data_IF_896939898553
#
_entry.id   IF_896939898553
#
_cell.length_a   1.000
_cell.length_b   1.000
_cell.length_c   1.000
_cell.angle_alpha   90.00
_cell.angle_beta   90.00
_cell.angle_gamma   90.00
#
_symmetry.space_group_name_H-M   'P 1'
#
loop_
_entity.id
_entity.type
_entity.pdbx_description
1 polymer ?
#
# COMPACT_ATOMS: atom_id res chain seq x y z
N UNK A 1 -9.36 -5.82 -9.91
CA UNK A 1 -11.14 -5.97 -10.64
C UNK A 1 -11.65 -4.44 -10.57
N UNK A 2 -10.90 -3.02 -9.19
CA UNK A 2 -11.69 -1.68 -9.37
C UNK A 2 -11.12 -0.99 -10.63
N UNK A 3 -9.81 -0.57 -11.06
CA UNK A 3 -9.44 -0.47 -12.33
C UNK A 3 -10.14 -1.44 -13.45
N UNK A 4 -10.40 -2.25 -13.46
CA UNK A 4 -11.10 -3.08 -14.48
C UNK A 4 -12.95 -2.50 -13.96
N UNK A 5 -13.04 -2.31 -13.32
CA UNK A 5 -14.90 -1.94 -13.08
C UNK A 5 -14.72 -0.32 -13.20
N UNK A 6 -13.68 0.78 -13.09
CA UNK A 6 -14.10 1.06 -13.45
C UNK A 6 -13.76 1.74 -15.04
N UNK A 7 -12.54 1.19 -15.60
CA UNK A 7 -12.36 0.84 -16.68
C UNK A 7 -13.80 0.89 -17.67
N UNK A 8 -14.55 -0.72 -17.36
CA UNK A 8 -15.56 -1.37 -17.80
C UNK A 8 -16.61 -0.11 -17.58
N UNK A 9 -16.68 0.73 -16.30
CA UNK A 9 -17.62 1.65 -16.05
C UNK A 9 -17.70 2.98 -17.40
N UNK A 10 -16.42 3.32 -17.19
CA UNK A 10 -15.67 4.20 -18.65
C UNK A 10 -15.91 3.71 -19.90
N UNK A 11 -16.16 2.37 -20.28
CA UNK A 11 -16.86 2.23 -21.40
C UNK A 11 -17.83 2.79 -22.39
N UNK A 12 -18.98 2.49 -20.62
CA UNK A 12 -20.05 3.18 -21.31
C UNK A 12 -19.91 4.38 -20.53
N UNK A 13 -19.55 4.96 -20.58
CA UNK A 13 -19.24 6.81 -20.62
C UNK A 13 -18.87 6.77 -22.06
N UNK A 14 -17.77 6.07 -22.39
CA UNK A 14 -16.95 6.22 -24.15
C UNK A 14 -17.58 6.42 -25.28
N UNK A 15 -18.71 5.41 -24.98
CA UNK A 15 -19.87 5.19 -25.96
C UNK A 15 -21.22 5.66 -26.02
N UNK A 16 -20.75 6.70 -24.77
CA UNK A 16 -21.67 8.30 -25.32
C UNK A 16 -21.37 9.24 -25.85
N UNK A 17 -22.34 9.15 -26.43
CA UNK A 17 -22.04 10.46 -28.39
C UNK A 17 -21.78 11.91 -28.02
N UNK A 18 -21.28 12.37 -26.74
CA UNK A 18 -20.68 13.51 -26.10
C UNK A 18 -19.90 13.65 -25.47
N UNK A 19 -18.62 13.19 -25.80
CA UNK A 19 -17.46 12.98 -24.76
C UNK A 19 -17.24 14.48 -24.35
N UNK A 20 -16.96 14.18 -23.49
CA UNK A 20 -16.25 15.60 -22.42
C UNK A 20 -14.99 16.18 -22.71
N UNK A 21 -14.29 16.96 -23.53
CA UNK A 21 -12.95 17.63 -23.94
C UNK A 21 -12.04 17.45 -23.22
N UNK A 22 -12.73 17.50 -21.66
CA UNK A 22 -11.61 17.09 -20.35
C UNK A 22 -11.40 15.87 -20.00
N UNK A 23 -12.56 14.74 -20.36
CA UNK A 23 -12.38 13.31 -19.95
C UNK A 23 -11.49 12.52 -21.45
N UNK A 24 -11.45 13.59 -22.54
CA UNK A 24 -10.49 12.82 -23.60
C UNK A 24 -8.97 13.34 -23.14
N UNK A 25 -8.54 14.52 -22.46
CA UNK A 25 -7.48 14.82 -22.81
C UNK A 25 -6.82 14.71 -21.00
N UNK A 26 -7.79 14.03 -20.49
CA UNK A 26 -7.81 12.94 -19.09
C UNK A 26 -7.36 11.68 -19.26
N UNK A 27 -7.97 10.99 -20.35
CA UNK A 27 -7.78 9.38 -20.92
C UNK A 27 -6.23 9.91 -21.72
N UNK A 28 -6.25 10.16 -22.22
CA UNK A 28 -4.78 10.77 -23.09
C UNK A 28 -3.55 10.23 -22.26
N UNK A 29 -3.71 10.87 -20.74
CA UNK A 29 -2.54 10.60 -20.17
C UNK A 29 -1.74 9.41 -20.09
N UNK A 30 -3.12 8.57 -19.67
CA UNK A 30 -2.74 7.24 -19.76
C UNK A 30 -1.53 6.93 -20.62
N UNK A 31 -1.94 6.75 -21.86
CA UNK A 31 -0.98 6.29 -22.86
C UNK A 31 0.23 6.62 -22.68
N UNK A 32 -0.05 8.15 -23.05
CA UNK A 32 1.38 8.69 -23.27
C UNK A 32 2.47 8.71 -21.76
N UNK A 33 1.64 8.12 -20.61
CA UNK A 33 2.81 8.11 -19.40
C UNK A 33 3.21 6.38 -19.70
N UNK A 34 2.02 5.60 -20.57
CA UNK A 34 3.06 4.31 -20.11
C UNK A 34 3.80 4.12 -21.02
N UNK A 35 3.95 5.36 -22.15
CA UNK A 35 5.14 5.13 -23.49
C UNK A 35 6.23 5.69 -23.06
N UNK A 36 6.36 6.61 -21.70
CA UNK A 36 7.27 7.53 -20.84
C UNK A 36 8.19 7.54 -19.87
N UNK A 37 7.34 5.87 -19.45
CA UNK A 37 7.91 5.38 -18.28
C UNK A 37 7.78 6.36 -16.78
N UNK A 38 6.68 6.92 -16.72
CA UNK A 38 6.69 7.85 -15.61
C UNK A 38 7.24 9.30 -15.73
N UNK A 39 7.68 9.38 -16.90
CA UNK A 39 8.58 10.98 -16.93
C UNK A 39 7.78 11.61 -17.92
N UNK A 40 7.72 12.94 -17.22
CA UNK A 40 7.18 14.07 -17.68
C UNK A 40 7.59 14.80 -19.13
N UNK A 41 6.37 14.42 -20.12
CA UNK A 41 7.03 14.95 -21.77
C UNK A 41 6.11 15.84 -22.32
N UNK A 42 6.77 16.83 -22.90
CA UNK A 42 5.92 17.84 -23.96
C UNK A 42 4.06 17.29 -23.91
N UNK A 43 4.01 16.74 -24.41
CA UNK A 43 2.36 15.61 -25.34
C UNK A 43 1.69 15.24 -23.56
N UNK A 44 2.58 14.87 -22.89
CA UNK A 44 1.47 14.81 -21.27
C UNK A 44 1.43 16.44 -20.69
N UNK A 45 2.38 17.11 -20.78
CA UNK A 45 2.09 18.50 -20.18
C UNK A 45 0.72 19.30 -21.27
N UNK A 46 0.73 19.29 -22.72
CA UNK A 46 -0.65 19.71 -23.14
C UNK A 46 -1.92 18.77 -22.81
N UNK A 47 -1.77 17.59 -22.97
CA UNK A 47 -2.99 17.05 -22.31
C UNK A 47 -3.58 17.35 -20.62
N UNK A 48 -2.49 17.64 -19.74
CA UNK A 48 -2.78 18.08 -18.70
C UNK A 48 -3.40 19.45 -18.42
N UNK A 49 -2.90 20.25 -19.57
CA UNK A 49 -3.02 21.65 -19.69
C UNK A 49 -4.39 21.91 -20.59
N UNK A 50 -4.43 21.05 -21.48
CA UNK A 50 -6.40 20.34 -22.22
C UNK A 50 -7.10 20.55 -21.19
N UNK A 51 -6.65 19.75 -20.59
CA UNK A 51 -7.69 18.94 -18.87
C UNK A 51 -8.04 20.35 -18.25
N UNK A 52 -7.24 21.07 -17.76
CA UNK A 52 -7.30 21.86 -16.93
C UNK A 52 -7.94 22.86 -17.13
N UNK A 53 -7.65 23.69 -18.34
CA UNK A 53 -8.17 24.39 -18.87
C UNK A 53 -9.68 24.03 -19.57
N UNK A 54 -9.91 22.82 -19.98
CA UNK A 54 -11.65 22.91 -20.13
C UNK A 54 -12.51 22.20 -19.01
N UNK A 55 -11.83 22.05 -17.78
CA UNK A 55 -12.68 21.75 -16.28
C UNK A 55 -12.83 23.14 -15.79
N UNK A 56 -11.92 24.11 -15.92
CA UNK A 56 -11.91 26.08 -15.22
C UNK A 56 -12.88 26.53 -16.19
N UNK A 57 -12.99 26.00 -17.05
CA UNK A 57 -13.64 27.10 -18.83
C UNK A 57 -15.40 26.36 -18.26
N UNK A 58 -15.12 25.06 -18.02
CA UNK A 58 -16.51 24.64 -18.13
C UNK A 58 -17.50 25.18 -16.59
N UNK A 59 -16.51 25.02 -15.35
CA UNK A 59 -16.54 25.18 -14.17
C UNK A 59 -16.94 27.50 -13.87
N UNK A 60 -16.73 27.97 -14.80
CA UNK A 60 -16.76 29.26 -15.03
C UNK A 60 -18.82 29.56 -15.47
N UNK A 61 -19.20 28.42 -15.96
CA UNK A 61 -20.58 28.77 -16.40
C UNK A 61 -21.35 29.03 -15.33
N UNK A 62 -22.48 30.03 -15.77
CA UNK A 62 -23.24 29.99 -14.49
C UNK A 62 -24.31 28.67 -14.40
N UNK A 63 -24.62 27.84 -13.36
CA UNK A 63 -25.21 26.86 -12.98
C UNK A 63 -24.64 25.74 -13.32
N UNK A 64 -23.18 26.05 -13.47
CA UNK A 64 -22.61 24.40 -13.87
C UNK A 64 -22.53 24.03 -12.59
N UNK A 65 -22.63 22.64 -12.89
CA UNK A 65 -22.43 21.23 -12.04
C UNK A 65 -21.56 19.94 -12.48
N UNK A 66 -20.99 19.03 -11.50
CA UNK A 66 -20.33 18.10 -11.88
C UNK A 66 -20.74 17.13 -12.72
N UNK A 67 -20.30 16.99 -13.41
CA UNK A 67 -20.98 15.56 -14.33
C UNK A 67 -19.58 14.57 -13.96
N UNK A 68 -20.26 13.08 -13.87
CA UNK A 68 -19.27 11.83 -14.25
C UNK A 68 -18.12 12.06 -14.75
N UNK A 69 -18.04 12.37 -16.05
CA UNK A 69 -16.88 12.81 -16.91
C UNK A 69 -16.09 13.95 -16.55
N UNK A 70 -16.48 14.86 -15.42
CA UNK A 70 -15.36 16.12 -14.92
C UNK A 70 -15.00 15.30 -13.63
N UNK A 71 -15.45 14.88 -12.95
CA UNK A 71 -15.57 13.38 -12.01
C UNK A 71 -14.17 12.49 -12.11
N UNK A 72 -14.50 12.00 -13.25
CA UNK A 72 -13.31 10.75 -13.84
C UNK A 72 -12.04 11.74 -14.31
N UNK A 73 -12.23 12.50 -14.77
CA UNK A 73 -11.36 13.55 -15.05
C UNK A 73 -10.31 14.16 -14.48
N UNK A 74 -11.30 14.14 -12.95
CA UNK A 74 -10.12 14.63 -11.87
C UNK A 74 -9.43 13.34 -11.34
N UNK A 75 -10.15 12.40 -11.67
CA UNK A 75 -9.30 11.01 -11.14
C UNK A 75 -8.44 10.50 -11.70
N UNK A 76 -8.41 10.83 -13.25
CA UNK A 76 -7.38 10.21 -13.73
C UNK A 76 -6.09 11.49 -13.97
N UNK A 77 -6.76 12.93 -13.82
CA UNK A 77 -5.34 13.65 -13.23
C UNK A 77 -4.80 13.38 -11.91
N UNK A 78 -5.42 12.79 -10.74
CA UNK A 78 -4.91 12.97 -9.76
C UNK A 78 -4.00 11.12 -9.59
N UNK A 79 -4.27 10.55 -10.46
CA UNK A 79 -3.34 9.63 -10.70
C UNK A 79 -2.35 9.18 -11.69
N UNK A 80 -2.47 10.34 -12.53
CA UNK A 80 -1.28 10.69 -13.25
C UNK A 80 -0.20 11.70 -12.78
N UNK A 81 -0.78 12.26 -11.81
CA UNK A 81 0.54 13.25 -10.90
C UNK A 81 0.69 12.34 -9.60
N UNK A 82 -0.08 11.31 -9.12
CA UNK A 82 0.86 10.52 -8.29
C UNK A 82 2.37 9.61 -8.85
N UNK A 83 1.91 9.30 -10.31
CA UNK A 83 2.81 8.53 -10.61
C UNK A 83 3.97 9.21 -11.49
N UNK A 84 3.99 10.47 -12.11
CA UNK A 84 4.83 11.37 -12.46
C UNK A 84 5.60 12.20 -11.50
N UNK A 85 4.59 12.84 -10.60
CA UNK A 85 5.53 13.99 -9.83
C UNK A 85 4.69 13.57 -8.29
N UNK A 86 4.99 12.39 -7.85
CA UNK A 86 5.12 11.79 -6.68
C UNK A 86 5.53 12.49 -5.16
N UNK A 87 6.44 13.84 -5.82
CA UNK A 87 7.43 14.70 -5.07
C UNK A 87 6.24 15.92 -4.79
N UNK A 88 5.40 16.25 -5.80
CA UNK A 88 4.53 17.82 -5.32
C UNK A 88 3.34 17.14 -4.77
N UNK A 89 3.27 16.33 -3.28
CA UNK A 89 2.30 16.34 -2.64
C UNK A 89 0.88 17.65 -2.55
N UNK A 90 1.80 18.83 -2.55
CA UNK A 90 0.28 19.80 -2.38
C UNK A 90 -0.32 20.23 -3.72
N UNK A 91 -0.13 19.88 -5.15
CA UNK A 91 -0.83 19.85 -5.73
C UNK A 91 -1.80 18.61 -5.91
N UNK A 92 -1.20 17.55 -5.65
CA UNK A 92 -2.05 16.16 -5.74
C UNK A 92 -3.02 16.43 -4.72
N UNK A 93 -2.72 17.20 -3.46
CA UNK A 93 -3.71 17.45 -2.25
C UNK A 93 -4.73 18.76 -2.83
N UNK A 94 -4.69 19.31 -3.53
CA UNK A 94 -5.26 20.45 -3.78
C UNK A 94 -6.36 20.03 -5.04
N UNK A 95 -6.10 18.88 -6.13
CA UNK A 95 -7.06 18.12 -6.59
C UNK A 95 -7.72 17.42 -6.20
N UNK A 96 -7.54 16.75 -5.00
CA UNK A 96 -8.28 15.84 -4.46
C UNK A 96 -9.45 16.59 -3.27
N UNK A 97 -8.99 17.72 -2.81
CA UNK A 97 -9.80 18.60 -2.44
C UNK A 97 -10.79 19.44 -3.34
N UNK A 98 -10.45 19.55 -4.51
CA UNK A 98 -11.28 19.86 -5.43
C UNK A 98 -12.46 19.00 -5.88
N UNK A 99 -12.07 17.59 -5.95
CA UNK A 99 -12.90 16.44 -6.18
C UNK A 99 -13.83 16.11 -5.10
N UNK A 100 -13.32 16.57 -4.09
CA UNK A 100 -13.97 16.03 -3.05
C UNK A 100 -15.46 17.40 -2.75
N UNK A 101 -15.18 18.78 -3.39
CA UNK A 101 -16.11 19.76 -3.29
C UNK A 101 -17.08 19.30 -4.73
N UNK A 102 -16.07 18.82 -5.42
CA UNK A 102 -16.99 18.28 -6.58
C UNK A 102 -18.26 17.36 -6.13
N UNK A 103 -17.70 16.27 -5.57
CA UNK A 103 -18.50 15.57 -5.14
C UNK A 103 -19.89 15.95 -4.51
N UNK A 104 -19.50 16.63 -3.56
CA UNK A 104 -20.38 17.26 -2.24
C UNK A 104 -21.36 18.35 -3.24
N UNK A 105 -21.21 18.65 -4.11
CA UNK A 105 -22.66 19.58 -5.15
C UNK A 105 -22.74 18.98 -6.60
N UNK A 106 -22.30 17.67 -6.66
CA UNK A 106 -22.95 16.63 -7.40
C UNK A 106 -24.07 15.65 -7.24
N UNK A 107 -25.35 16.14 -8.16
CA UNK A 107 -26.57 15.57 -8.05
C UNK A 107 -26.76 14.04 -8.75
N UNK A 108 -26.53 12.96 -8.31
CA UNK A 108 -26.87 12.24 -9.08
C UNK A 108 -28.08 12.26 -9.82
N UNK A 109 -27.91 12.32 -11.31
CA UNK A 109 -29.37 11.99 -12.21
C UNK A 109 -29.08 10.53 -12.53
N UNK A 110 -29.58 9.33 -11.71
CA UNK A 110 -29.65 8.14 -11.69
C UNK A 110 -28.97 7.20 -11.21
N UNK A 111 -28.15 6.64 -12.02
CA UNK A 111 -27.50 5.29 -11.37
C UNK A 111 -26.71 5.57 -10.51
N UNK A 112 -26.82 4.99 -8.90
CA UNK A 112 -26.31 5.33 -7.76
C UNK A 112 -24.86 3.99 -8.01
N UNK A 113 -25.10 2.82 -8.84
CA UNK A 113 -23.42 2.35 -8.89
C UNK A 113 -22.80 3.03 -8.95
N UNK A 114 -22.71 4.00 -10.14
CA UNK A 114 -21.29 4.65 -11.07
C UNK A 114 -21.03 5.80 -9.73
N UNK A 115 -21.84 6.29 -9.25
CA UNK A 115 -21.31 6.96 -8.08
C UNK A 115 -20.52 6.34 -6.41
N UNK A 116 -21.12 5.23 -6.21
CA UNK A 116 -19.92 4.31 -5.65
C UNK A 116 -18.57 3.90 -5.91
N UNK A 117 -19.05 3.72 -7.29
CA UNK A 117 -17.90 3.39 -8.09
C UNK A 117 -16.28 4.29 -7.96
N UNK A 118 -16.64 5.47 -8.29
CA UNK A 118 -16.18 7.06 -8.06
C UNK A 118 -15.97 7.17 -6.66
N UNK A 119 -16.84 7.10 -5.90
CA UNK A 119 -16.05 7.36 -4.44
C UNK A 119 -15.45 6.33 -3.94
N UNK A 120 -15.07 4.69 -4.46
CA UNK A 120 -14.54 3.92 -4.01
C UNK A 120 -12.91 4.21 -4.75
N UNK A 121 -12.99 4.95 -6.17
CA UNK A 121 -12.02 4.99 -6.44
C UNK A 121 -11.22 6.01 -5.81
N UNK A 122 -12.03 7.20 -5.68
CA UNK A 122 -11.42 8.70 -4.64
C UNK A 122 -11.02 7.89 -3.36
N UNK A 123 -11.49 7.12 -2.60
CA UNK A 123 -11.08 6.86 -1.62
C UNK A 123 -9.30 5.64 -1.86
N UNK A 124 -9.16 5.01 -2.64
CA UNK A 124 -7.94 4.59 -3.16
C UNK A 124 -6.82 5.64 -3.12
N UNK A 125 -7.28 6.77 -4.17
CA UNK A 125 -6.44 7.42 -4.65
C UNK A 125 -6.19 8.82 -3.19
N UNK A 126 -7.11 8.90 -2.39
CA UNK A 126 -6.52 9.47 -1.47
C UNK A 126 -5.48 8.87 -0.69
N UNK A 127 -5.86 7.17 -0.05
CA UNK A 127 -5.20 6.09 0.50
C UNK A 127 -3.71 6.18 -0.11
N UNK A 128 -3.74 5.91 -1.76
CA UNK A 128 -2.04 5.81 -1.63
C UNK A 128 -1.03 7.19 -1.81
N UNK A 129 -2.73 8.15 -2.38
CA UNK A 129 -1.63 9.66 -2.02
C UNK A 129 -0.86 9.85 -0.51
N UNK A 130 -1.73 9.74 0.11
CA UNK A 130 -0.91 9.88 1.62
C UNK A 130 0.04 9.07 2.01
N UNK A 131 0.19 7.55 1.75
CA UNK A 131 0.93 6.67 1.90
C UNK A 131 1.82 6.75 1.21
N UNK A 132 1.96 7.41 -0.23
CA UNK A 132 3.18 7.89 -1.02
C UNK A 132 3.95 9.02 -1.20
N UNK A 133 2.78 10.18 -1.22
CA UNK A 133 3.33 11.21 -1.13
C UNK A 133 3.17 11.94 -0.57
N UNK A 134 2.68 11.73 0.68
CA UNK A 134 2.59 12.11 1.94
C UNK A 134 1.39 13.14 2.41
N UNK A 135 0.15 13.26 1.61
CA UNK A 135 -0.50 14.01 1.09
C UNK A 135 -1.38 14.44 2.89
N UNK A 136 -2.26 15.10 2.82
CA UNK A 136 -3.35 14.79 4.06
C UNK A 136 -3.98 14.23 4.11
N UNK A 137 -4.46 13.16 4.77
CA UNK A 137 -5.37 12.49 4.70
C UNK A 137 -6.94 12.87 4.43
N UNK A 138 -7.63 12.34 3.57
CA UNK A 138 -9.45 13.44 3.71
C UNK A 138 -9.83 12.71 3.53
N UNK A 139 -9.89 11.24 3.45
CA UNK A 139 -10.81 9.74 3.87
C UNK A 139 -10.27 9.05 4.31
N UNK A 140 -11.17 8.28 5.54
CA UNK A 140 -10.96 7.14 5.86
C UNK A 140 -11.78 6.03 5.75
N UNK A 141 -11.15 4.50 6.23
CA UNK A 141 -12.77 3.85 6.21
C UNK A 141 -14.20 4.26 6.69
N UNK A 142 -14.02 4.61 7.77
CA UNK A 142 -15.72 5.58 8.25
C UNK A 142 -16.16 6.13 7.22
N UNK A 143 -15.66 6.75 6.63
CA UNK A 143 -16.72 8.00 5.19
C UNK A 143 -17.61 6.65 4.57
N UNK A 144 -17.01 5.52 4.59
CA UNK A 144 -17.74 4.70 3.51
C UNK A 144 -18.27 3.44 4.37
N UNK A 145 -19.79 3.25 4.25
CA UNK A 145 -20.43 2.15 4.94
C UNK A 145 -20.13 0.52 4.98
N UNK A 146 -19.68 0.13 3.14
CA UNK A 146 -19.08 -0.94 3.28
C UNK A 146 -17.85 -1.19 3.75
N UNK A 147 -16.97 -0.48 3.90
CA UNK A 147 -15.54 -0.55 4.78
C UNK A 147 -15.64 -0.55 6.51
N UNK A 148 -16.46 0.11 6.80
CA UNK A 148 -16.90 0.16 8.37
C UNK A 148 -16.84 -1.54 8.91
N UNK A 149 -17.89 -2.24 8.16
CA UNK A 149 -18.15 -4.07 8.67
C UNK A 149 -16.69 -4.66 9.11
N UNK A 150 -15.81 -4.38 9.47
CA UNK A 150 -14.71 -5.08 9.90
C UNK A 150 -14.88 -5.87 11.23
N UNK A 151 -15.75 -5.16 11.98
CA UNK A 151 -15.63 -5.37 13.51
C UNK A 151 -17.55 -5.94 13.95
N UNK A 152 -18.51 -5.26 13.11
CA UNK A 152 -20.12 -5.57 13.24
C UNK A 152 -20.16 -7.32 12.67
N UNK A 153 -20.30 -7.51 13.77
CA UNK A 153 -21.13 -8.87 13.96
C UNK A 153 -22.47 -9.04 14.60
N UNK A 154 -23.05 -7.64 14.32
CA UNK A 154 -24.79 -7.95 14.69
C UNK A 154 -25.51 -8.65 13.92
N UNK A 155 -25.64 -8.98 12.53
CA UNK A 155 -26.35 -9.75 11.45
C UNK A 155 -25.60 -10.83 10.94
N UNK A 156 -25.25 -11.82 11.97
CA UNK A 156 -25.35 -13.51 11.68
C UNK A 156 -24.27 -14.50 10.81
N UNK A 157 -23.05 -13.24 10.16
CA UNK A 157 -22.06 -13.51 9.55
C UNK A 157 -20.62 -13.87 10.39
N UNK A 158 -20.07 -15.10 9.99
CA UNK A 158 -19.25 -16.02 9.91
C UNK A 158 -18.16 -14.88 10.92
N UNK A 159 -17.65 -15.35 12.11
CA UNK A 159 -16.62 -14.37 12.89
C UNK A 159 -15.46 -14.14 12.68
N UNK A 160 -14.65 -14.17 12.13
CA UNK A 160 -13.23 -13.67 12.37
C UNK A 160 -13.08 -14.16 13.85
N UNK A 161 -12.60 -15.32 14.03
CA UNK A 161 -12.04 -16.41 15.23
C UNK A 161 -11.29 -15.44 16.67
N UNK A 162 -11.05 -15.78 17.70
CA UNK A 162 -10.87 -15.35 18.93
C UNK A 162 -9.72 -14.08 18.19
N UNK A 163 -9.42 -12.77 18.68
CA UNK A 163 -8.39 -11.87 18.39
C UNK A 163 -7.22 -12.41 19.74
N UNK A 164 -6.58 -12.87 18.84
CA UNK A 164 -5.33 -13.43 19.80
C UNK A 164 -4.52 -12.09 18.68
N UNK A 165 -3.51 -11.46 19.24
CA UNK A 165 -1.93 -10.99 18.81
C UNK A 165 -1.38 -11.78 18.18
N UNK A 166 -0.41 -11.73 17.21
CA UNK A 166 0.63 -12.22 17.03
C UNK A 166 1.25 -12.43 17.87
N UNK A 167 2.27 -13.76 18.34
CA UNK A 167 3.41 -13.83 20.00
C UNK A 167 4.42 -13.31 19.88
N UNK A 168 4.55 -13.06 18.06
CA UNK A 168 6.08 -12.36 18.00
C UNK A 168 5.82 -10.77 18.12
N UNK A 169 4.80 -9.97 18.76
CA UNK A 169 4.81 -8.89 18.73
C UNK A 169 4.18 -8.92 20.10
N UNK A 170 3.95 -9.71 20.90
CA UNK A 170 3.65 -9.59 22.56
C UNK A 170 4.52 -8.35 23.11
N UNK A 171 6.07 -8.63 22.88
CA UNK A 171 6.73 -7.74 23.55
C UNK A 171 6.66 -6.22 23.07
N UNK A 172 5.97 -5.97 22.12
CA UNK A 172 6.09 -4.50 22.17
C UNK A 172 4.28 -3.96 21.67
N UNK A 173 3.30 -4.80 22.17
CA UNK A 173 1.93 -4.37 22.09
C UNK A 173 1.97 -3.67 23.13
N UNK A 174 2.46 -3.99 24.15
CA UNK A 174 2.02 -2.67 25.92
C UNK A 174 2.72 -1.80 25.21
N UNK A 175 3.57 -0.92 24.61
CA UNK A 175 4.04 0.29 24.25
C UNK A 175 3.44 1.20 22.98
N UNK A 176 2.91 0.30 22.44
CA UNK A 176 2.07 0.31 20.97
C UNK A 176 0.93 1.10 21.61
N UNK A 177 0.44 1.68 20.73
CA UNK A 177 -1.07 2.71 20.27
C UNK A 177 -1.74 1.09 20.37
N UNK A 178 -3.43 1.34 20.99
CA UNK A 178 -3.95 0.05 20.69
C UNK A 178 -4.72 0.28 19.37
N UNK A 179 -5.05 1.13 18.78
CA UNK A 179 -5.06 1.18 17.51
C UNK A 179 -4.52 0.37 16.34
N UNK A 180 -3.10 0.81 16.98
CA UNK A 180 -2.32 -0.78 15.44
C UNK A 180 -2.31 -1.60 16.40
N UNK A 181 -2.11 -2.52 17.57
CA UNK A 181 -2.11 -3.92 18.57
C UNK A 181 -3.49 -4.05 17.58
N UNK A 182 -4.86 -3.29 17.47
CA UNK A 182 -6.52 -4.22 16.78
C UNK A 182 -5.86 -4.40 15.77
N UNK A 183 -5.00 -3.72 15.04
CA UNK A 183 -4.53 -3.73 13.50
C UNK A 183 -4.33 -5.46 13.02
N UNK A 184 -3.24 -5.42 14.22
CA UNK A 184 -2.40 -6.79 14.37
C UNK A 184 -3.13 -7.69 14.41
N UNK A 185 -3.94 -7.63 15.15
CA UNK A 185 -5.36 -8.65 15.93
C UNK A 185 -6.00 -9.08 14.36
N UNK A 186 -6.17 -7.92 13.56
CA UNK A 186 -7.77 -7.81 12.89
C UNK A 186 -6.89 -8.69 11.76
N UNK A 187 -5.60 -8.40 11.03
CA UNK A 187 -4.96 -8.79 10.01
C UNK A 187 -4.33 -10.46 10.28
N UNK A 188 -4.31 -10.79 11.42
CA UNK A 188 -3.75 -11.66 11.62
C UNK A 188 -4.75 -13.18 11.62
N UNK A 189 -5.84 -12.63 12.30
CA UNK A 189 -7.68 -13.57 12.00
C UNK A 189 -7.43 -13.71 10.36
N UNK A 190 -7.80 -12.51 9.82
CA UNK A 190 -7.77 -12.34 8.50
C UNK A 190 -6.99 -13.88 7.32
N UNK A 191 -5.67 -13.12 7.96
CA UNK A 191 -4.83 -14.67 7.10
C UNK A 191 -5.38 -15.90 7.64
N UNK A 192 -5.71 -16.26 8.76
CA UNK A 192 -6.01 -17.48 9.04
C UNK A 192 -7.37 -18.03 8.60
N UNK A 193 -8.07 -16.80 8.28
CA UNK A 193 -9.63 -17.45 8.09
C UNK A 193 -9.14 -17.74 6.24
N UNK A 194 -8.43 -16.84 5.46
CA UNK A 194 -7.89 -17.18 4.27
C UNK A 194 -7.23 -18.33 3.95
N UNK A 195 -6.05 -19.10 5.05
CA UNK A 195 -5.53 -20.09 4.63
C UNK A 195 -6.26 -21.40 5.40
N UNK A 196 -7.49 -21.21 6.09
CA UNK A 196 -8.55 -22.23 6.74
C UNK A 196 -9.56 -22.42 5.37
N UNK A 197 -9.78 -21.16 4.37
CA UNK A 197 -11.01 -21.56 3.39
C UNK A 197 -10.95 -21.98 2.52
N UNK A 198 -9.47 -22.41 1.85
CA UNK A 198 -8.89 -23.26 1.21
C UNK A 198 -8.73 -24.69 1.07
N UNK A 199 -8.61 -25.01 2.26
CA UNK A 199 -8.62 -26.44 3.12
C UNK A 199 -9.69 -27.17 2.95
N UNK A 200 -11.11 -26.59 2.94
CA UNK A 200 -12.39 -27.44 2.07
C UNK A 200 -12.64 -27.27 0.75
N UNK A 201 -12.90 -27.91 0.58
CA UNK A 201 -13.51 -28.03 -0.84
C UNK A 201 -14.78 -26.68 -1.04
N UNK A 202 -14.65 -26.61 -2.83
CA UNK A 202 -15.16 -25.34 -2.83
C UNK A 202 -17.40 -25.30 -3.05
N UNK A 203 -17.56 -26.25 -2.42
CA UNK A 203 -18.80 -27.12 -1.93
C UNK A 203 -19.75 -26.29 -0.86
N UNK A 204 -19.01 -26.16 0.16
CA UNK A 204 -19.30 -25.83 1.60
C UNK A 204 -19.71 -24.51 1.69
N UNK A 205 -19.09 -23.09 1.37
CA UNK A 205 -19.19 -21.94 1.98
C UNK A 205 -20.81 -21.45 1.01
N UNK A 206 -21.28 -20.63 2.03
CA UNK A 206 -22.64 -19.96 1.99
C UNK A 206 -22.85 -18.47 1.20
N UNK A 207 -21.45 -17.98 1.54
CA UNK A 207 -20.63 -16.75 0.62
C UNK A 207 -19.51 -16.52 0.56
N UNK A 208 -19.02 -15.91 -0.67
CA UNK A 208 -17.49 -15.50 -0.68
C UNK A 208 -16.93 -14.35 0.15
N UNK A 209 -15.90 -14.92 0.60
CA UNK A 209 -14.99 -14.14 2.01
C UNK A 209 -14.80 -12.51 1.00
N UNK A 210 -15.51 -11.19 1.67
CA UNK A 210 -15.09 -9.70 0.49
C UNK A 210 -13.95 -9.56 1.33
N UNK A 211 -12.39 -10.43 0.94
CA UNK A 211 -11.50 -9.96 1.35
C UNK A 211 -10.92 -8.57 0.77
N UNK A 212 -11.52 -7.92 -0.40
CA UNK A 212 -11.31 -6.93 -1.34
C UNK A 212 -11.67 -5.63 -0.02
N UNK A 213 -12.90 -6.13 0.59
CA UNK A 213 -13.48 -5.07 2.14
C UNK A 213 -12.79 -5.01 3.11
N UNK A 214 -12.52 -6.06 3.55
CA UNK A 214 -11.86 -6.21 4.76
C UNK A 214 -10.12 -5.50 5.15
N UNK A 215 -9.48 -6.04 3.59
CA UNK A 215 -8.19 -5.44 2.85
C UNK A 215 -8.43 -3.58 2.80
N UNK A 216 -9.42 -3.21 2.39
CA UNK A 216 -9.21 -2.07 2.17
C UNK A 216 -9.37 -0.73 3.72
N UNK A 217 -10.26 -1.62 4.56
CA UNK A 217 -10.74 -1.04 6.00
C UNK A 217 -8.85 -1.46 6.74
N UNK A 218 -8.62 -2.25 7.02
CA UNK A 218 -7.12 -2.55 7.65
C UNK A 218 -5.96 -1.77 7.15
N UNK A 219 -5.75 -1.69 5.57
CA UNK A 219 -4.72 -0.67 4.87
C UNK A 219 -5.18 1.30 4.96
N UNK A 220 -6.69 1.20 5.09
CA UNK A 220 -7.30 2.58 5.65
C UNK A 220 -6.13 2.65 6.54
N UNK A 221 -6.70 1.87 7.92
CA UNK A 221 -6.60 2.25 9.31
C UNK A 221 -4.94 2.34 9.43
N UNK A 222 -4.36 1.17 8.96
CA UNK A 222 -2.57 1.36 9.05
C UNK A 222 -2.10 2.95 8.36
N UNK A 223 -3.12 3.32 7.13
CA UNK A 223 -2.58 4.95 6.03
C UNK A 223 -2.48 5.77 7.72
N UNK A 224 -4.12 5.63 8.23
CA UNK A 224 -4.36 6.76 9.61
C UNK A 224 -3.01 6.51 10.83
N UNK A 225 -2.80 5.28 10.90
CA UNK A 225 -1.60 5.33 11.81
C UNK A 225 -0.28 6.21 11.40
N UNK A 226 -0.22 5.92 9.84
CA UNK A 226 1.17 6.53 9.84
C UNK A 226 0.95 7.92 9.26
N UNK A 227 0.18 8.51 8.92
CA UNK A 227 -0.57 9.46 8.94
C UNK A 227 -0.67 10.68 10.46
N UNK A 228 -0.69 10.48 11.44
CA UNK A 228 -0.66 10.37 12.77
C UNK A 228 0.84 10.46 13.44
N UNK A 229 1.87 9.42 13.65
CA UNK A 229 2.46 9.86 13.41
C UNK A 229 3.47 10.60 12.75
N UNK A 230 3.47 10.74 11.54
CA UNK A 230 3.89 11.77 10.54
C UNK A 230 3.31 13.48 11.17
N UNK A 231 2.32 13.56 11.94
CA UNK A 231 1.80 14.67 12.48
C UNK A 231 2.50 14.80 13.85
N UNK A 232 2.49 14.08 14.61
CA UNK A 232 3.08 14.03 15.80
C UNK A 232 4.27 14.56 16.36
N UNK A 233 5.41 14.60 14.92
CA UNK A 233 6.58 15.06 15.44
C UNK A 233 7.47 14.01 16.33
N UNK A 234 6.17 13.72 17.39
CA UNK A 234 6.80 12.83 18.59
C UNK A 234 6.50 11.42 19.15
N UNK A 235 6.39 10.84 17.93
CA UNK A 235 6.61 9.31 18.00
C UNK A 235 7.97 8.56 17.49
N UNK A 236 8.85 8.84 18.43
CA UNK A 236 10.09 8.40 18.21
C UNK A 236 10.58 6.92 18.02
N UNK A 237 9.84 6.35 17.77
CA UNK A 237 10.23 4.48 17.99
C UNK A 237 10.05 4.33 16.26
N UNK A 238 11.17 4.73 15.51
CA UNK A 238 11.17 3.79 14.14
C UNK A 238 10.89 2.43 13.75
N UNK A 239 10.97 1.95 14.93
CA UNK A 239 10.55 0.07 14.94
C UNK A 239 9.12 0.52 14.97
N UNK A 240 8.19 0.80 15.42
CA UNK A 240 6.50 1.14 15.64
C UNK A 240 6.25 1.75 14.18
N UNK A 241 6.90 2.27 13.36
CA UNK A 241 6.53 3.24 11.83
C UNK A 241 7.06 1.98 11.02
N UNK A 242 8.25 1.25 11.30
CA UNK A 242 8.88 0.35 9.62
C UNK A 242 7.54 -0.99 10.42
N UNK A 243 7.11 -1.00 11.79
CA UNK A 243 6.23 -2.17 11.58
C UNK A 243 4.98 -1.76 10.80
N UNK A 244 4.34 -0.42 10.82
CA UNK A 244 3.26 -0.22 10.29
C UNK A 244 2.75 0.01 8.56
N UNK A 245 4.34 -0.23 8.24
CA UNK A 245 4.58 -0.11 6.85
C UNK A 245 4.79 -1.47 6.18
N UNK A 246 5.08 -2.72 7.26
CA UNK A 246 5.33 -4.13 7.16
C UNK A 246 4.21 -4.51 7.11
N UNK A 247 3.41 -4.43 7.81
CA UNK A 247 1.32 -4.75 8.13
C UNK A 247 1.09 -4.09 7.25
N UNK A 248 0.99 -2.67 6.31
CA UNK A 248 0.67 -2.12 5.17
C UNK A 248 0.82 -3.50 3.99
N UNK A 249 2.08 -3.47 3.88
CA UNK A 249 2.83 -4.66 2.76
C UNK A 249 2.18 -5.82 3.16
N UNK A 250 2.10 -7.00 4.26
CA UNK A 250 1.25 -7.96 4.09
C UNK A 250 -0.10 -8.27 4.01
N UNK A 251 -0.76 -6.82 4.62
CA UNK A 251 -2.36 -6.34 3.95
C UNK A 251 -2.23 -6.77 2.16
N UNK A 252 -1.42 -5.69 2.17
CA UNK A 252 -1.66 -6.09 0.57
C UNK A 252 -1.23 -6.94 -0.48
N UNK A 253 -0.42 -8.25 0.11
CA UNK A 253 -0.25 -9.20 -0.43
C UNK A 253 -1.36 -10.42 -0.31
N UNK A 254 -2.54 -9.93 0.92
CA UNK A 254 -3.65 -10.83 0.75
C UNK A 254 -4.51 -10.86 -0.41
N UNK A 255 -4.50 -10.31 -1.01
CA UNK A 255 -5.44 -9.87 -2.59
C UNK A 255 -4.74 -8.76 -3.78
N UNK A 256 -3.79 -9.29 -4.39
CA UNK A 256 -2.63 -8.63 -5.08
C UNK A 256 -4.06 -8.18 -6.62
N UNK A 257 -4.86 -8.74 -7.17
CA UNK A 257 -5.61 -9.01 -8.40
C UNK A 257 -6.28 -7.35 -8.35
N UNK A 258 -6.45 -6.31 -7.75
CA UNK A 258 -6.57 -5.14 -7.82
C UNK A 258 -5.72 -4.49 -8.46
N UNK A 259 -4.54 -4.43 -8.21
CA UNK A 259 -3.21 -3.79 -7.98
C UNK A 259 -1.78 -3.98 -8.31
N UNK A 260 -1.26 -5.11 -9.08
CA UNK A 260 -0.43 -5.88 -9.81
C UNK A 260 0.25 -4.24 -10.67
N UNK A 261 1.41 -3.84 -10.20
CA UNK A 261 2.32 -3.24 -10.94
C UNK A 261 1.95 -1.53 -10.09
N UNK A 262 1.67 -1.23 -9.32
CA UNK A 262 1.13 -0.64 -8.18
C UNK A 262 2.82 -0.57 -7.78
N UNK A 263 3.28 1.11 -7.67
CA UNK A 263 4.48 1.27 -6.54
C UNK A 263 4.22 1.04 -5.55
N UNK A 264 2.84 1.06 -4.44
CA UNK A 264 2.81 1.11 -3.22
C UNK A 264 3.56 -0.26 -2.14
N UNK A 265 4.33 -1.54 -2.76
CA UNK A 265 4.94 -2.49 -2.14
C UNK A 265 6.56 -1.90 -2.17
N UNK A 266 6.73 -1.05 -2.88
CA UNK A 266 8.15 -0.77 -3.10
C UNK A 266 8.44 0.74 -2.00
N UNK A 267 7.70 1.69 -2.53
CA UNK A 267 7.65 2.84 -1.33
C UNK A 267 7.63 2.39 0.29
N UNK A 268 6.96 0.82 0.65
CA UNK A 268 6.82 0.71 1.89
C UNK A 268 8.42 0.14 2.23
N UNK A 269 8.73 -1.09 1.26
CA UNK A 269 9.66 -1.32 1.73
C UNK A 269 11.17 -0.91 1.92
N UNK A 270 11.47 0.59 1.11
CA UNK A 270 12.00 1.78 1.17
C UNK A 270 11.76 2.54 2.75
N UNK A 271 10.88 2.62 2.98
CA UNK A 271 10.39 3.14 4.67
C UNK A 271 11.10 2.35 5.16
N UNK A 272 10.49 0.98 5.70
CA UNK A 272 11.27 0.22 6.57
C UNK A 272 12.45 -0.68 6.50
N UNK A 273 13.44 -0.10 5.11
CA UNK A 273 14.94 0.04 5.14
C UNK A 273 15.47 1.28 5.79
N UNK A 274 15.05 2.29 5.16
CA UNK A 274 15.37 3.34 6.38
C UNK A 274 15.17 3.41 7.50
N UNK A 275 14.18 3.10 8.09
CA UNK A 275 13.48 3.08 9.61
C UNK A 275 14.64 2.00 10.14
N UNK A 276 14.31 1.00 9.83
CA UNK A 276 15.50 -0.18 10.19
C UNK A 276 16.86 0.16 10.48
N UNK A 277 17.69 0.84 9.30
CA UNK A 277 18.92 1.34 9.18
C UNK A 277 19.40 2.05 10.25
N UNK A 278 18.25 3.41 10.42
CA UNK A 278 18.35 4.18 11.53
C UNK A 278 18.22 3.74 12.98
N UNK A 279 17.08 2.68 13.25
CA UNK A 279 17.32 2.18 14.46
C UNK A 279 18.24 1.45 14.72
N UNK A 280 19.38 0.70 14.29
CA UNK A 280 20.49 -0.05 13.48
C UNK A 280 21.58 0.87 14.00
N UNK A 281 21.69 1.81 13.66
CA UNK A 281 22.56 3.13 14.21
C UNK A 281 22.07 3.32 15.59
N UNK A 282 21.14 3.79 16.06
CA UNK A 282 21.26 4.14 17.46
C UNK A 282 20.77 2.29 18.48
N UNK A 283 21.68 2.24 18.83
CA UNK A 283 22.34 1.20 19.80
C UNK A 283 21.15 0.82 20.65
N UNK A 284 20.18 1.57 21.20
CA UNK A 284 19.21 1.71 22.13
C UNK A 284 17.87 0.33 21.69
N UNK A 285 18.13 0.11 20.53
CA UNK A 285 16.86 -0.78 19.51
C UNK A 285 17.67 -2.03 19.41
N UNK A 286 18.60 -2.48 20.32
CA UNK A 286 19.70 -4.27 19.72
C UNK A 286 18.30 -4.68 20.24
N UNK A 287 17.87 -4.74 21.39
CA UNK A 287 16.88 -5.32 21.81
C UNK A 287 15.56 -5.69 21.34
N UNK A 288 15.53 -5.48 20.16
CA UNK A 288 14.16 -5.55 19.00
C UNK A 288 14.88 -6.77 18.10
N UNK A 289 15.73 -7.60 17.86
CA UNK A 289 16.30 -8.45 17.29
C UNK A 289 15.41 -9.05 16.19
N UNK A 290 14.15 -9.70 16.62
CA UNK A 290 13.25 -10.57 16.08
C UNK A 290 12.64 -9.70 14.59
N UNK A 291 12.13 -8.77 16.27
CA UNK A 291 11.23 -8.14 14.57
C UNK A 291 11.82 -7.28 13.69
N UNK A 292 13.39 -6.96 13.91
CA UNK A 292 14.05 -6.29 13.15
C UNK A 292 14.53 -7.56 12.09
N UNK A 293 14.66 -8.59 12.19
CA UNK A 293 15.20 -9.59 11.43
C UNK A 293 13.59 -9.66 10.65
N UNK A 294 12.13 -9.77 10.95
CA UNK A 294 11.00 -10.01 10.38
C UNK A 294 10.69 -8.73 9.48
N UNK A 295 11.04 -7.78 9.89
CA UNK A 295 10.96 -6.26 9.10
C UNK A 295 11.50 -6.43 7.71
N UNK A 296 12.91 -6.65 8.01
CA UNK A 296 14.09 -7.19 6.43
C UNK A 296 13.62 -8.17 5.50
N UNK A 297 13.21 -9.40 6.24
CA UNK A 297 12.82 -10.52 5.85
C UNK A 297 11.35 -10.44 4.73
N UNK A 298 10.11 -9.96 5.62
CA UNK A 298 9.42 -9.37 4.95
C UNK A 298 9.40 -8.38 3.79
N UNK A 299 10.17 -7.75 4.00
CA UNK A 299 10.76 -6.45 2.74
C UNK A 299 11.41 -7.56 1.69
N UNK A 300 12.54 -8.02 2.06
CA UNK A 300 13.02 -8.58 0.89
C UNK A 300 12.30 -9.82 0.07
N UNK A 301 11.56 -10.23 0.51
CA UNK A 301 10.59 -11.64 0.52
C UNK A 301 9.53 -10.68 -0.44
N UNK A 302 8.96 -9.57 -0.09
CA UNK A 302 7.50 -8.86 -0.72
C UNK A 302 7.86 -7.71 -1.77
N UNK A 303 9.37 -7.23 -2.20
CA UNK A 303 9.24 -7.00 -3.52
C UNK A 303 9.77 -7.18 -4.36
N UNK A 304 9.48 -6.41 -5.01
CA UNK A 304 9.12 -6.66 -6.69
C UNK A 304 10.60 -6.49 -7.43
N UNK A 305 11.55 -5.55 -6.73
CA UNK A 305 12.52 -4.79 -7.41
C UNK A 305 13.98 -5.46 -6.86
N UNK A 306 14.49 -6.72 -7.81
CA UNK A 306 16.17 -7.18 -7.56
C UNK A 306 17.03 -6.10 -6.54
N UNK A 307 16.90 -4.69 -6.81
CA UNK A 307 17.85 -3.61 -6.43
C UNK A 307 17.13 -3.97 -4.95
N UNK A 308 16.19 -3.62 -4.74
CA UNK A 308 15.86 -3.53 -3.68
C UNK A 308 15.46 -4.28 -2.85
N UNK A 309 16.11 -5.53 -2.83
CA UNK A 309 16.26 -6.99 -2.49
C UNK A 309 17.52 -7.86 -2.45
N UNK A 310 18.37 -7.13 -3.57
CA UNK A 310 20.07 -6.79 -2.89
C UNK A 310 20.11 -6.28 -1.80
N UNK A 311 19.97 -4.95 -1.59
CA UNK A 311 19.60 -3.61 -0.48
C UNK A 311 19.46 -4.67 0.65
N UNK A 312 18.58 -5.28 0.75
CA UNK A 312 18.07 -6.30 1.97
C UNK A 312 18.95 -7.15 2.73
N UNK A 313 19.23 -7.97 1.06
CA UNK A 313 20.27 -8.57 1.66
C UNK A 313 21.67 -8.40 2.54
N UNK A 314 21.95 -7.57 1.29
CA UNK A 314 23.50 -6.86 2.34
C UNK A 314 22.98 -6.46 3.75
N UNK A 315 21.54 -5.78 3.75
CA UNK A 315 21.38 -5.56 5.13
C UNK A 315 21.42 -6.61 6.19
N UNK A 316 20.92 -7.63 6.06
CA UNK A 316 20.83 -8.67 6.84
C UNK A 316 22.44 -9.49 6.95
N UNK A 317 23.28 -9.50 6.22
CA UNK A 317 24.73 -9.94 5.52
C UNK A 317 25.57 -9.29 6.60
N UNK A 318 25.47 -7.87 6.87
CA UNK A 318 26.36 -7.04 7.23
C UNK A 318 26.14 -6.67 8.45
N UNK A 319 24.92 -6.60 9.27
CA UNK A 319 24.29 -5.81 10.53
C UNK A 319 23.55 -7.25 10.92
N UNK A 320 23.36 -8.41 10.76
CA UNK A 320 22.58 -9.04 11.62
C UNK A 320 23.00 -10.04 11.14
N UNK A 321 24.47 -10.20 10.11
CA UNK A 321 24.65 -12.16 10.23
C UNK A 321 24.90 -12.92 11.68
N UNK A 322 25.82 -12.41 12.32
CA UNK A 322 26.15 -13.26 13.42
C UNK A 322 24.14 -13.64 14.73
N UNK A 323 23.42 -12.39 14.17
CA UNK A 323 22.38 -12.78 14.82
C UNK A 323 21.32 -13.04 14.30
N UNK A 324 21.06 -13.28 13.14
CA UNK A 324 20.13 -14.01 12.02
C UNK A 324 20.57 -15.32 11.80
N UNK A 325 21.97 -15.67 12.08
CA UNK A 325 21.98 -17.21 11.62
C UNK A 325 21.24 -18.38 12.55
N UNK A 326 20.82 -18.13 13.37
CA UNK A 326 19.54 -18.99 14.47
C UNK A 326 18.80 -19.11 13.53
N UNK A 327 18.18 -18.10 12.66
CA UNK A 327 16.67 -17.58 12.37
C UNK A 327 16.85 -18.84 10.57
N UNK A 328 17.78 -18.39 10.07
CA UNK A 328 18.57 -19.05 8.45
C UNK A 328 19.02 -20.60 8.31
N UNK A 329 18.98 -20.93 9.70
CA UNK A 329 19.72 -22.70 9.20
C UNK A 329 18.89 -23.53 7.97
N UNK A 330 17.64 -23.48 7.97
CA UNK A 330 16.28 -24.27 7.42
C UNK A 330 14.75 -23.38 7.04
N UNK A 331 14.78 -23.75 6.16
CA UNK A 331 13.23 -23.04 6.05
C UNK A 331 12.26 -23.23 6.89
N UNK A 332 12.49 -24.77 7.54
CA UNK A 332 10.95 -24.91 8.05
C UNK A 332 11.42 -24.28 9.56
N UNK A 333 12.80 -23.41 10.15
CA UNK A 333 13.10 -22.60 11.49
C UNK A 333 12.63 -21.68 10.86
N UNK A 334 12.83 -20.91 10.07
CA UNK A 334 12.64 -19.52 9.43
C UNK A 334 11.14 -19.32 9.20
N UNK A 335 10.30 -20.32 8.99
CA UNK A 335 8.95 -20.44 8.83
C UNK A 335 8.38 -20.44 10.22
N UNK A 336 8.60 -21.40 10.76
CA UNK A 336 8.12 -21.13 11.93
C UNK A 336 8.36 -19.85 12.52
N UNK A 337 9.45 -19.29 12.42
CA UNK A 337 9.79 -18.02 13.11
C UNK A 337 8.90 -17.20 12.64
N UNK A 338 8.65 -17.13 11.17
CA UNK A 338 7.84 -15.95 10.60
C UNK A 338 6.38 -15.98 11.46
N UNK A 339 5.59 -17.24 11.17
CA UNK A 339 4.47 -17.73 11.65
C UNK A 339 4.29 -17.21 13.00
N UNK A 340 4.77 -16.76 13.83
CA UNK A 340 5.04 -16.12 15.14
C UNK A 340 4.43 -14.50 15.08
N UNK A 341 4.86 -14.26 14.00
CA UNK A 341 4.38 -12.80 13.15
C UNK A 341 3.02 -12.41 12.87
N UNK A 342 2.99 -11.93 11.57
CA UNK A 342 2.00 -11.56 10.57
C UNK A 342 2.48 -12.75 9.36
N UNK A 343 1.61 -13.42 8.93
CA UNK A 343 1.58 -14.75 8.40
C UNK A 343 0.45 -15.39 7.72
N UNK A 344 0.40 -15.56 6.38
CA UNK A 344 -0.59 -16.13 5.48
C UNK A 344 0.42 -17.18 4.50
N UNK A 345 0.24 -18.49 4.45
CA UNK A 345 0.88 -19.77 4.25
C UNK A 345 0.59 -19.19 2.38
N UNK A 346 -1.26 -19.08 2.25
CA UNK A 346 -1.50 -18.92 0.58
C UNK A 346 -0.44 -17.52 0.11
N UNK A 347 -0.50 -16.51 0.97
CA UNK A 347 -0.62 -15.43 0.64
C UNK A 347 1.27 -15.28 -0.12
N UNK A 348 2.50 -15.59 1.03
CA UNK A 348 3.37 -15.32 1.59
C UNK A 348 4.60 -16.78 1.34
N UNK A 349 4.08 -18.03 1.60
CA UNK A 349 5.03 -18.78 1.49
C UNK A 349 5.71 -18.91 0.45
N UNK A 350 5.18 -19.33 -0.84
CA UNK A 350 6.26 -19.13 -1.65
C UNK A 350 6.84 -18.22 -2.06
N UNK A 351 6.80 -17.01 -2.31
CA UNK A 351 7.72 -15.92 -2.21
C UNK A 351 8.47 -15.54 -1.31
N UNK A 352 8.57 -15.96 0.46
CA UNK A 352 9.06 -15.64 1.25
C UNK A 352 10.00 -17.05 1.29
N UNK A 353 9.64 -18.18 1.00
CA UNK A 353 10.43 -19.03 0.60
C UNK A 353 11.84 -19.03 -0.95
N UNK A 354 11.37 -18.05 -1.47
CA UNK A 354 12.15 -17.35 -2.85
C UNK A 354 13.48 -17.09 -1.99
N UNK A 355 12.73 -15.99 -1.25
CA UNK A 355 13.69 -15.28 -0.86
C UNK A 355 14.41 -15.47 0.42
N UNK A 356 14.35 -16.89 0.66
CA UNK A 356 15.23 -17.73 1.49
C UNK A 356 16.36 -17.88 1.09
N UNK A 357 15.91 -18.59 -0.17
CA UNK A 357 16.32 -19.80 -1.09
C UNK A 357 17.60 -18.45 -1.79
N UNK A 358 17.62 -17.09 -1.72
CA UNK A 358 18.15 -16.32 -2.36
C UNK A 358 19.21 -15.76 -1.30
N UNK A 359 18.74 -15.71 -0.01
CA UNK A 359 19.72 -15.26 1.22
C UNK A 359 21.05 -16.44 1.11
N UNK A 360 20.04 -17.81 1.18
CA UNK A 360 21.46 -19.23 1.50
C UNK A 360 22.38 -19.12 0.41
N UNK A 361 22.07 -18.61 -0.83
CA UNK A 361 23.15 -18.64 -1.68
C UNK A 361 23.67 -17.68 -1.56
N UNK A 362 23.43 -16.52 -1.30
CA UNK A 362 24.22 -15.50 -1.02
C UNK A 362 25.22 -15.62 0.36
N UNK A 363 24.60 -16.04 1.21
CA UNK A 363 25.67 -16.53 2.37
C UNK A 363 26.88 -17.61 2.00
N UNK A 364 26.49 -18.14 0.69
CA UNK A 364 27.43 -19.91 0.56
C UNK A 364 28.31 -19.00 -0.01
N UNK A 365 28.43 -18.47 -1.19
CA UNK A 365 29.47 -17.26 -1.82
C UNK A 365 30.90 -16.37 -0.96
N UNK A 366 30.17 -16.03 0.16
CA UNK A 366 30.91 -15.14 0.81
C UNK A 366 32.06 -15.87 1.46
N UNK A 367 32.63 -17.49 1.59
CA UNK A 367 33.39 -17.72 1.96
C UNK A 367 34.50 -17.47 0.86
N UNK A 368 34.77 -16.97 0.37
CA UNK A 368 35.71 -16.19 -1.03
C UNK A 368 36.39 -14.42 -0.97
N UNK A 369 35.59 -13.72 -0.28
CA UNK A 369 35.78 -12.39 -0.18
C UNK A 369 35.11 -11.56 0.75
N UNK A 370 35.47 -11.09 1.48
CA UNK A 370 34.91 -10.58 3.06
C UNK A 370 34.12 -9.26 2.38
N UNK A 371 33.19 -8.54 2.98
CA UNK A 371 32.34 -7.50 2.70
C UNK A 371 33.58 -6.40 2.33
N UNK A 372 33.19 -5.96 1.15
CA UNK A 372 33.90 -4.52 1.11
C UNK A 372 33.58 -3.03 1.78
N UNK A 373 34.10 -2.23 2.38
CA UNK A 373 33.52 -1.32 3.30
C UNK A 373 33.47 -0.06 2.77
N UNK A 374 33.44 -0.28 1.13
CA UNK A 374 32.74 0.76 0.72
C UNK A 374 31.28 0.79 0.08
N UNK A 375 31.10 -0.72 0.30
CA UNK A 375 29.49 -0.84 -0.22
C UNK A 375 28.74 -0.12 1.07
N UNK A 376 28.94 -0.33 2.18
CA UNK A 376 28.54 0.21 3.69
C UNK A 376 28.62 1.35 3.09
N UNK A 377 29.58 2.71 2.74
CA UNK A 377 29.82 3.49 2.79
C UNK A 377 28.54 4.41 1.42
N UNK A 378 28.59 3.66 0.05
CA UNK A 378 27.45 4.02 -0.89
C UNK A 378 26.58 3.77 -0.19
N UNK A 379 25.81 2.44 0.42
CA UNK A 379 24.70 2.61 0.75
C UNK A 379 24.02 3.50 2.05
N UNK A 380 25.12 4.15 2.72
CA UNK A 380 25.15 4.92 3.76
C UNK A 380 24.73 6.75 3.39
N UNK A 381 25.08 7.06 2.12
CA UNK A 381 25.25 7.78 1.20
C UNK A 381 24.42 8.45 0.13
N UNK A 382 23.63 7.52 -0.20
CA UNK A 382 22.22 8.19 -0.95
C UNK A 382 21.34 8.57 0.23
N UNK A 383 22.00 10.14 0.43
CA UNK A 383 21.23 11.41 0.92
C UNK A 383 20.42 11.44 -0.34
N UNK A 384 19.13 12.20 -0.43
CA UNK A 384 18.23 12.82 -1.01
C UNK A 384 17.81 12.32 -2.58
N UNK A 385 17.70 11.60 -2.79
CA UNK A 385 16.52 11.15 -3.56
C UNK A 385 15.53 10.01 -3.73
N UNK A 386 13.99 11.04 -3.58
CA UNK A 386 13.09 10.36 -3.67
C UNK A 386 12.45 10.29 -5.14
#
# INVERSE_FOLDING_TARGET
>A
MLFHRFLQSMKTILNSTAVDPSLIAAISLVPVQAATTNLSNIEALSHRGGLLTGLRSNMAKPGWMPKVSSLSAMLLLIGYEYQIDGVNSASIATHLRGLQTMLRSFQPCGDTTLLASIQRALFWQDLTNCLVAGTPRLFSHRDYKDLERFRDGDDGGERLERRDSPHGFVPYVEEWPDAFTSILEDLHALCKTIDANNGEEEHTMTAPLPISTLQANLESRVVDILYDVRLSKSSDDPIYEACAFAVYLCTYELSTGIWVGCYNPEICVNQIIRRVVGALRDMSHISHEEVLFWLLYVSGGLTLRNHTRAKVVALMKTLLRDRVEKYVKDWETTRQFLREYIWSEQAMDITLFRFWEELQHSWKGLTKTGPDEEDLKSMLLEKDTI
#
